data_IF_049874131763
#
_entry.id   IF_049874131763
#
_cell.length_a   1.000
_cell.length_b   1.000
_cell.length_c   1.000
_cell.angle_alpha   90.00
_cell.angle_beta   90.00
_cell.angle_gamma   90.00
#
_symmetry.space_group_name_H-M   'P 1'
#
loop_
_entity.id
_entity.type
_entity.pdbx_description
1 polymer ?
#
# COMPACT_ATOMS: atom_id res chain seq x y z
N UNK A 1 14.57 -13.33 18.49
CA UNK A 1 15.06 -12.58 17.64
C UNK A 1 14.40 -13.11 16.15
N UNK A 2 13.36 -11.75 16.56
CA UNK A 2 12.61 -12.03 15.12
C UNK A 2 12.96 -11.62 13.92
N UNK A 3 13.67 -12.80 13.00
CA UNK A 3 14.21 -12.67 11.72
C UNK A 3 13.22 -12.21 10.52
N UNK A 4 12.17 -12.29 10.68
CA UNK A 4 10.77 -12.55 9.85
C UNK A 4 10.10 -10.73 10.00
N UNK A 5 10.51 -10.29 10.68
CA UNK A 5 9.89 -8.81 10.99
C UNK A 5 10.93 -7.46 10.46
N UNK A 6 12.22 -8.27 10.42
CA UNK A 6 13.75 -7.47 10.51
C UNK A 6 13.76 -7.53 8.71
N UNK A 7 13.51 -8.87 8.01
CA UNK A 7 13.76 -8.82 7.02
C UNK A 7 12.50 -7.77 5.97
N UNK A 8 11.60 -8.12 6.51
CA UNK A 8 10.31 -7.18 5.60
C UNK A 8 10.91 -6.12 6.15
N UNK A 9 11.08 -5.08 6.99
CA UNK A 9 11.69 -4.11 7.22
C UNK A 9 12.06 -3.82 6.33
N UNK A 10 13.34 -4.21 6.23
CA UNK A 10 14.60 -4.00 5.42
C UNK A 10 13.81 -4.24 4.07
N UNK A 11 13.40 -4.66 3.18
CA UNK A 11 12.58 -4.94 1.77
C UNK A 11 11.37 -3.68 1.84
N UNK A 12 10.94 -3.20 3.08
CA UNK A 12 10.38 -1.99 2.55
C UNK A 12 11.56 -0.61 2.88
N UNK A 13 11.94 -0.63 3.39
CA UNK A 13 12.95 0.21 3.25
C UNK A 13 13.92 0.24 2.23
N UNK A 14 14.08 -0.73 1.53
CA UNK A 14 14.57 -0.43 -0.28
C UNK A 14 13.74 0.00 -1.07
N UNK A 15 12.71 -0.83 -1.04
CA UNK A 15 11.95 -0.39 -1.89
C UNK A 15 11.84 1.08 -1.85
N UNK A 16 11.32 1.91 -0.72
CA UNK A 16 11.32 2.93 -0.27
C UNK A 16 12.69 3.78 -1.13
N UNK A 17 13.39 3.41 -1.00
CA UNK A 17 15.08 4.25 -1.46
C UNK A 17 14.99 3.91 -2.66
N UNK A 18 14.53 2.90 -3.29
CA UNK A 18 14.59 2.97 -4.81
C UNK A 18 13.67 3.36 -5.62
N UNK A 19 12.27 3.71 -4.69
CA UNK A 19 11.48 4.61 -5.62
C UNK A 19 11.74 6.02 -5.39
N UNK A 20 12.25 6.58 -4.75
CA UNK A 20 12.52 7.76 -4.35
C UNK A 20 13.87 8.42 -5.24
N UNK A 21 14.78 7.41 -5.29
CA UNK A 21 15.83 7.32 -6.56
C UNK A 21 15.08 8.00 -7.79
N UNK A 22 14.24 6.73 -8.04
CA UNK A 22 13.39 6.92 -9.39
C UNK A 22 12.66 8.07 -9.58
N UNK A 23 11.85 8.77 -8.77
CA UNK A 23 11.45 9.82 -8.75
C UNK A 23 11.98 10.81 -8.73
N UNK A 24 13.49 11.37 -7.96
CA UNK A 24 14.75 12.09 -8.40
C UNK A 24 15.03 12.08 -9.79
N UNK A 25 14.87 10.68 -10.32
CA UNK A 25 15.93 10.72 -11.32
C UNK A 25 15.22 11.12 -12.57
N UNK A 26 13.29 11.39 -12.41
CA UNK A 26 12.94 11.72 -13.26
C UNK A 26 12.31 13.26 -12.83
N UNK A 27 12.51 13.87 -11.92
CA UNK A 27 12.28 15.34 -11.64
C UNK A 27 13.88 16.25 -12.18
N UNK A 28 14.62 15.49 -11.71
CA UNK A 28 16.16 16.25 -12.51
C UNK A 28 15.74 15.64 -14.19
N UNK A 29 15.61 14.80 -14.57
CA UNK A 29 15.10 14.99 -16.03
C UNK A 29 14.51 15.89 -16.64
N UNK A 30 13.50 15.80 -16.09
CA UNK A 30 12.30 17.07 -16.18
C UNK A 30 12.91 18.88 -16.32
N UNK A 31 13.44 18.81 -15.05
CA UNK A 31 14.17 20.04 -14.88
C UNK A 31 15.17 20.49 -16.37
N UNK A 32 16.31 19.31 -16.18
CA UNK A 32 17.34 19.41 -17.55
C UNK A 32 16.61 19.66 -18.69
N UNK A 33 15.66 19.13 -18.76
CA UNK A 33 14.67 19.38 -20.71
C UNK A 33 13.93 20.88 -20.38
N UNK A 34 13.72 21.33 -19.52
CA UNK A 34 12.82 22.99 -19.45
C UNK A 34 13.85 23.43 -19.69
N UNK A 35 15.83 23.61 -18.95
CA UNK A 35 16.38 24.02 -18.98
C UNK A 35 16.75 23.86 -19.78
N UNK A 36 16.97 23.49 -20.43
CA UNK A 36 17.51 22.82 -22.36
C UNK A 36 16.65 23.82 -22.98
N UNK A 37 14.82 23.97 -22.95
CA UNK A 37 14.35 24.22 -23.92
C UNK A 37 14.62 25.57 -23.95
N UNK A 38 14.10 26.28 -22.71
CA UNK A 38 14.89 27.94 -22.52
C UNK A 38 15.88 28.12 -23.01
N UNK A 39 17.12 27.77 -22.91
CA UNK A 39 18.18 28.01 -23.68
C UNK A 39 18.31 27.57 -25.20
N UNK A 40 17.27 27.19 -25.66
CA UNK A 40 16.95 27.13 -26.73
C UNK A 40 16.15 28.22 -27.95
N UNK A 41 15.54 28.65 -26.85
CA UNK A 41 14.60 29.32 -27.15
C UNK A 41 15.14 31.33 -27.68
N UNK A 42 16.11 31.50 -27.28
CA UNK A 42 17.63 32.85 -27.58
C UNK A 42 17.94 32.25 -29.17
N UNK A 43 17.96 31.10 -29.52
CA UNK A 43 18.34 30.88 -30.92
C UNK A 43 17.29 30.66 -32.20
N UNK A 44 17.37 31.74 -33.01
CA UNK A 44 16.33 31.85 -34.03
C UNK A 44 16.62 31.11 -35.49
N UNK A 45 16.44 29.31 -35.54
CA UNK A 45 17.02 28.69 -36.00
C UNK A 45 16.14 27.65 -36.59
N UNK A 46 14.99 27.30 -37.60
CA UNK A 46 14.13 26.44 -37.44
C UNK A 46 14.16 25.46 -37.66
N UNK A 47 15.28 24.81 -37.36
CA UNK A 47 15.91 23.12 -37.06
C UNK A 47 15.51 22.97 -35.47
N UNK A 48 16.13 23.91 -35.19
CA UNK A 48 16.42 23.96 -33.23
C UNK A 48 14.88 24.19 -33.06
N UNK A 49 13.93 25.03 -33.61
CA UNK A 49 12.26 25.24 -33.11
C UNK A 49 11.75 24.18 -33.37
N UNK A 50 12.22 22.77 -34.47
CA UNK A 50 11.25 21.74 -34.22
C UNK A 50 11.64 20.84 -33.03
N UNK A 51 13.39 20.27 -33.23
CA UNK A 51 13.45 20.18 -31.38
C UNK A 51 13.20 20.35 -30.15
N UNK A 52 12.50 22.17 -30.44
CA UNK A 52 12.17 22.57 -28.84
C UNK A 52 10.77 21.67 -28.96
N UNK A 53 10.27 21.80 -30.07
CA UNK A 53 8.88 21.33 -29.98
C UNK A 53 8.28 19.82 -29.71
N UNK A 54 9.87 19.17 -30.04
CA UNK A 54 9.82 17.64 -29.74
C UNK A 54 9.91 17.40 -28.43
N UNK A 55 10.56 18.10 -27.68
CA UNK A 55 11.38 17.82 -26.71
C UNK A 55 10.05 18.46 -25.85
N UNK A 56 9.62 19.61 -25.70
CA UNK A 56 8.55 20.31 -25.28
C UNK A 56 7.36 19.25 -25.12
N UNK A 57 7.23 18.33 -26.24
CA UNK A 57 6.29 17.22 -26.33
C UNK A 57 6.73 16.01 -25.52
N UNK A 58 7.35 16.06 -25.58
CA UNK A 58 8.39 15.31 -24.32
C UNK A 58 7.96 15.08 -22.68
N UNK A 59 8.66 16.25 -22.28
CA UNK A 59 8.26 17.07 -21.10
C UNK A 59 6.84 16.50 -20.66
N UNK A 60 5.74 17.32 -21.40
CA UNK A 60 4.55 17.59 -21.40
C UNK A 60 3.70 15.69 -21.25
N UNK A 61 4.35 15.14 -21.89
CA UNK A 61 3.46 13.45 -21.31
C UNK A 61 4.34 12.69 -20.52
N UNK A 62 5.60 12.81 -20.28
CA UNK A 62 5.90 12.36 -18.97
C UNK A 62 5.35 13.23 -17.73
N UNK A 63 5.15 14.39 -17.88
CA UNK A 63 4.25 15.21 -16.71
C UNK A 63 2.33 14.92 -16.67
N UNK A 64 2.41 14.41 -17.63
CA UNK A 64 0.76 13.89 -17.93
C UNK A 64 0.72 11.65 -17.27
N UNK A 65 2.16 11.71 -17.84
CA UNK A 65 2.19 9.58 -17.14
C UNK A 65 2.19 9.87 -15.99
N UNK A 66 3.31 11.11 -15.19
CA UNK A 66 3.22 11.08 -13.62
C UNK A 66 2.29 11.42 -13.59
N UNK A 67 1.25 12.32 -13.68
CA UNK A 67 0.12 12.83 -13.03
C UNK A 67 -1.01 11.49 -12.93
N UNK A 68 -1.22 10.86 -13.96
CA UNK A 68 -2.07 9.71 -14.46
C UNK A 68 -1.43 8.63 -13.70
N UNK A 69 0.19 8.29 -13.22
CA UNK A 69 0.23 7.35 -12.43
C UNK A 69 -0.09 8.01 -11.10
N UNK A 70 -1.32 7.90 -10.61
CA UNK A 70 -1.62 6.91 -9.76
C UNK A 70 -0.96 5.67 -8.97
N UNK A 71 0.32 5.44 -9.59
CA UNK A 71 1.20 4.12 -9.01
C UNK A 71 1.98 4.73 -7.71
N UNK A 72 2.03 5.51 -7.40
CA UNK A 72 2.48 6.26 -5.78
C UNK A 72 1.24 5.94 -5.05
N UNK A 73 0.48 6.82 -5.25
CA UNK A 73 -1.26 6.74 -4.77
C UNK A 73 -1.76 5.69 -4.58
N UNK A 74 -1.82 4.90 -5.57
CA UNK A 74 -2.27 3.52 -5.52
C UNK A 74 -1.74 2.53 -5.17
N UNK A 75 0.18 2.34 -4.82
CA UNK A 75 0.69 1.63 -3.98
C UNK A 75 1.02 2.19 -2.54
N UNK A 76 0.46 3.31 -2.26
CA UNK A 76 0.49 4.07 -0.79
C UNK A 76 -0.73 3.46 -0.21
N UNK A 77 -1.83 3.48 -1.56
CA UNK A 77 -3.37 2.70 -1.14
C UNK A 77 -3.17 1.49 -0.57
N UNK A 78 -2.56 0.51 -1.36
CA UNK A 78 -2.48 -0.77 -1.46
C UNK A 78 -1.73 -0.90 -0.38
N UNK A 79 -0.54 -0.26 0.22
CA UNK A 79 0.12 -0.20 1.64
C UNK A 79 -0.30 -0.33 2.51
N UNK A 80 -1.47 1.00 2.72
CA UNK A 80 -2.20 1.04 3.33
C UNK A 80 -3.26 -0.05 3.63
N UNK A 81 -4.11 -0.49 3.02
CA UNK A 81 -4.69 -1.56 3.09
C UNK A 81 -4.64 -2.63 2.97
N UNK A 82 -3.19 -2.84 2.47
CA UNK A 82 -2.36 -4.21 3.10
C UNK A 82 -2.18 -4.08 4.68
N UNK A 83 -1.65 -3.29 5.04
CA UNK A 83 -1.29 -3.39 6.85
C UNK A 83 -2.74 -2.69 7.21
N UNK A 84 -3.56 -1.97 7.06
CA UNK A 84 -4.58 -1.86 7.55
C UNK A 84 -6.15 -2.97 6.82
N UNK A 85 -5.98 -4.15 6.51
CA UNK A 85 -6.57 -5.28 5.91
C UNK A 85 -7.08 -6.21 7.31
N UNK A 86 -8.09 -6.25 6.74
CA UNK A 86 -8.84 -7.77 7.58
C UNK A 86 -8.17 -8.73 8.35
N UNK A 87 -6.90 -9.11 7.75
CA UNK A 87 -6.15 -10.55 7.98
C UNK A 87 -4.76 -10.01 8.52
N UNK A 88 -4.78 -8.44 8.36
CA UNK A 88 -3.18 -8.31 9.69
C UNK A 88 -3.84 -7.84 11.23
N UNK A 89 -5.20 -6.89 11.11
CA UNK A 89 -5.82 -7.18 12.67
C UNK A 89 -6.14 -8.35 13.02
N UNK A 90 -6.64 -9.39 12.37
CA UNK A 90 -6.75 -10.62 13.07
C UNK A 90 -5.61 -11.17 13.76
N UNK A 91 -4.25 -11.56 12.35
CA UNK A 91 -3.14 -11.89 13.02
C UNK A 91 -2.64 -11.31 14.13
N UNK A 92 -2.44 -9.76 14.61
CA UNK A 92 -2.09 -8.93 15.41
C UNK A 92 -2.82 -8.90 16.75
N UNK A 93 -4.55 -9.35 16.22
CA UNK A 93 -5.11 -9.73 18.02
C UNK A 93 -4.88 -11.07 18.73
N UNK A 94 -4.73 -12.00 17.64
CA UNK A 94 -4.37 -13.39 17.62
C UNK A 94 -3.43 -13.32 18.87
N UNK A 95 -2.24 -12.63 17.88
CA UNK A 95 -0.97 -12.56 18.33
C UNK A 95 -0.79 -11.90 20.09
N UNK A 96 -1.60 -10.96 19.72
CA UNK A 96 -1.68 -10.16 20.76
C UNK A 96 -2.45 -11.07 22.28
N UNK A 97 -3.05 -11.89 22.18
CA UNK A 97 -3.66 -12.98 23.03
C UNK A 97 -3.63 -14.42 22.69
N UNK A 98 -1.80 -14.20 22.32
CA UNK A 98 -1.41 -15.32 22.51
C UNK A 98 -1.59 -16.68 21.83
N UNK A 99 -2.57 -16.76 20.92
CA UNK A 99 -3.12 -17.80 20.61
C UNK A 99 -2.42 -18.49 19.50
N UNK A 100 -2.63 -19.72 18.68
CA UNK A 100 -2.11 -19.93 17.55
C UNK A 100 -2.91 -20.16 16.55
N UNK A 101 -2.95 -20.28 15.13
CA UNK A 101 -4.01 -19.71 14.11
C UNK A 101 -4.99 -21.26 14.82
N UNK A 102 -4.55 -22.73 15.28
CA UNK A 102 -5.36 -23.48 15.27
C UNK A 102 -6.42 -23.33 16.30
N UNK A 103 -5.62 -22.40 17.90
CA UNK A 103 -6.09 -22.17 18.53
C UNK A 103 -7.82 -21.14 18.45
N UNK A 104 -7.35 -19.99 17.65
CA UNK A 104 -8.47 -19.32 17.34
C UNK A 104 -9.53 -19.99 16.30
N UNK A 105 -9.04 -20.72 15.46
CA UNK A 105 -10.32 -21.77 14.91
C UNK A 105 -11.07 -22.44 15.60
N UNK A 106 -10.40 -23.00 16.66
CA UNK A 106 -11.21 -24.46 17.25
C UNK A 106 -12.58 -23.32 18.43
N UNK A 107 -11.82 -21.61 18.94
CA UNK A 107 -12.70 -20.80 19.44
C UNK A 107 -13.67 -20.47 18.46
N UNK A 108 -13.60 -19.97 17.34
CA UNK A 108 -14.26 -19.75 16.22
C UNK A 108 -15.25 -20.61 15.67
N UNK A 109 -14.93 -21.82 16.34
CA UNK A 109 -15.74 -22.89 15.63
C UNK A 109 -15.51 -23.14 13.72
N UNK A 110 -14.38 -23.14 13.61
CA UNK A 110 -13.79 -23.44 12.10
C UNK A 110 -12.39 -23.71 12.27
N UNK A 111 -11.63 -24.30 11.19
CA UNK A 111 -10.71 -24.72 10.58
C UNK A 111 -9.09 -24.00 10.84
N UNK A 112 -7.82 -24.46 10.76
CA UNK A 112 -6.88 -23.66 10.96
C UNK A 112 -6.48 -23.37 9.42
N UNK A 113 -6.83 -23.70 8.39
CA UNK A 113 -7.28 -23.30 7.11
C UNK A 113 -7.69 -22.31 6.58
N UNK A 114 -9.12 -22.07 7.12
CA UNK A 114 -9.61 -20.56 7.33
C UNK A 114 -9.01 -19.78 8.19
N UNK A 115 -8.65 -19.59 8.94
CA UNK A 115 -7.90 -18.39 9.49
C UNK A 115 -6.86 -17.80 8.63
N UNK A 116 -6.19 -19.39 8.39
CA UNK A 116 -4.79 -19.07 7.44
C UNK A 116 -4.81 -18.24 5.82
N UNK A 117 -6.45 -18.04 4.95
CA UNK A 117 -6.60 -17.67 4.22
C UNK A 117 -7.26 -16.67 4.49
N UNK A 118 -7.81 -16.15 5.89
CA UNK A 118 -8.33 -14.39 6.09
C UNK A 118 -6.92 -14.09 6.10
N UNK A 119 -5.82 -14.49 7.54
CA UNK A 119 -4.51 -13.72 7.26
C UNK A 119 -3.71 -13.74 6.37
N UNK A 120 -3.99 -14.00 5.53
CA UNK A 120 -3.16 -14.05 3.85
C UNK A 120 -4.02 -13.07 3.10
N UNK A 121 -5.42 -12.87 3.43
CA UNK A 121 -6.34 -11.87 2.24
C UNK A 121 -7.03 -12.29 1.78
N UNK A 122 -6.77 -13.95 1.79
CA UNK A 122 -7.34 -14.90 0.58
C UNK A 122 -9.20 -15.17 0.79
N UNK A 123 -9.50 -14.25 2.25
CA UNK A 123 -10.92 -14.23 2.40
C UNK A 123 -10.81 -12.73 3.03
N UNK A 124 -11.96 -12.03 2.32
CA UNK A 124 -12.13 -10.49 2.60
C UNK A 124 -13.11 -10.88 3.56
N UNK A 125 -14.26 -11.31 3.33
CA UNK A 125 -15.66 -11.51 4.18
C UNK A 125 -15.49 -12.74 4.55
N UNK A 126 -14.98 -13.05 5.66
CA UNK A 126 -15.39 -14.70 6.12
C UNK A 126 -16.56 -14.79 6.72
N UNK A 127 -17.51 -15.71 6.81
CA UNK A 127 -19.14 -16.31 7.34
C UNK A 127 -18.71 -16.22 8.75
N UNK A 128 -17.16 -16.77 8.76
CA UNK A 128 -17.20 -17.50 10.50
C UNK A 128 -16.60 -15.79 11.04
N UNK A 129 -17.06 -14.43 9.80
CA UNK A 129 -16.09 -13.58 11.15
C UNK A 129 -16.39 -12.98 12.35
N UNK A 130 -18.05 -13.26 12.18
CA UNK A 130 -18.62 -12.72 13.98
C UNK A 130 -18.13 -13.68 15.18
N UNK A 131 -17.71 -14.84 15.21
CA UNK A 131 -17.36 -15.79 15.84
C UNK A 131 -15.84 -15.93 16.00
N UNK A 132 -15.17 -15.20 14.82
CA UNK A 132 -13.90 -14.62 15.46
C UNK A 132 -13.63 -13.49 16.09
N UNK A 133 -14.55 -12.11 16.30
CA UNK A 133 -14.72 -11.18 16.56
C UNK A 133 -15.07 -11.25 18.20
N UNK A 134 -15.70 -12.41 18.21
CA UNK A 134 -16.23 -13.13 19.79
C UNK A 134 -15.30 -13.66 20.25
N UNK A 135 -14.18 -14.38 20.05
CA UNK A 135 -13.09 -14.88 20.49
C UNK A 135 -12.06 -14.09 20.62
N UNK A 136 -11.78 -13.35 19.86
CA UNK A 136 -10.63 -11.81 19.78
C UNK A 136 -11.16 -10.85 21.02
N UNK A 137 -12.56 -10.97 21.71
CA UNK A 137 -13.10 -9.79 22.33
C UNK A 137 -13.08 -8.41 22.03
N UNK A 138 -13.26 -8.60 20.16
CA UNK A 138 -13.85 -6.94 19.84
C UNK A 138 -15.44 -7.25 18.78
N UNK A 139 -15.29 -5.94 18.66
CA UNK A 139 -16.64 -5.60 17.56
C UNK A 139 -16.55 -6.19 16.30
N UNK A 140 -17.62 -6.79 15.56
CA UNK A 140 -17.11 -7.63 14.14
C UNK A 140 -17.03 -6.36 12.87
N UNK A 141 -17.74 -5.45 13.54
CA UNK A 141 -17.83 -4.50 12.17
C UNK A 141 -16.47 -3.28 12.48
N UNK A 142 -15.92 -3.18 13.66
CA UNK A 142 -14.35 -3.15 13.26
C UNK A 142 -13.15 -4.29 13.14
N UNK A 143 -13.33 -5.26 13.68
CA UNK A 143 -12.69 -6.14 12.80
C UNK A 143 -12.87 -6.17 11.07
N UNK A 144 -13.72 -6.02 10.71
CA UNK A 144 -13.87 -5.94 9.28
C UNK A 144 -13.52 -4.78 8.73
N UNK A 145 -13.72 -3.43 9.06
CA UNK A 145 -13.74 -2.26 8.30
C UNK A 145 -12.33 -1.43 8.93
N UNK A 146 -12.12 -1.73 10.08
CA UNK A 146 -11.05 -0.93 11.65
C UNK A 146 -11.68 0.26 11.68
N UNK A 147 -10.60 1.10 12.42
CA UNK A 147 -11.10 2.11 13.03
C UNK A 147 -11.73 3.31 12.06
N UNK A 148 -13.27 4.19 12.44
CA UNK A 148 -13.71 5.01 12.04
C UNK A 148 -15.27 4.24 11.04
N UNK A 149 -15.31 3.32 11.84
CA UNK A 149 -16.36 2.30 11.14
C UNK A 149 -17.26 1.90 12.51
N UNK A 150 -16.63 1.38 13.16
CA UNK A 150 -17.34 1.61 14.89
C UNK A 150 -15.44 1.19 15.81
N UNK A 151 -16.43 1.51 17.26
CA UNK A 151 -15.63 1.45 18.13
C UNK A 151 -14.94 -0.15 18.35
N UNK A 152 -13.71 -0.11 18.91
CA UNK A 152 -13.11 -1.89 18.65
C UNK A 152 -13.29 -2.93 20.07
N UNK A 153 -14.41 -1.86 20.96
CA UNK A 153 -14.85 -2.72 21.97
C UNK A 153 -16.23 -3.50 21.49
N UNK A 154 -16.57 -4.67 22.11
CA UNK A 154 -17.53 -5.25 22.14
C UNK A 154 -18.79 -4.23 22.03
N UNK A 155 -19.55 -4.65 21.54
CA UNK A 155 -21.07 -4.01 21.47
C UNK A 155 -21.75 -5.00 23.25
N UNK A 156 -21.55 -3.91 23.88
CA UNK A 156 -22.36 -4.49 25.20
C UNK A 156 -23.57 -5.13 24.79
N UNK A 157 -23.62 -6.40 25.21
CA UNK A 157 -25.08 -7.53 25.10
C UNK A 157 -26.56 -6.85 26.04
#
# INVERSE_FOLDING_TARGET
>A
MDKSNDTQQVKHTINQLITCDIEQGIDDAIETLQMTAERLESLDDPGIKNALRALERCASRLEQHYVKNDMAKARTALYLAAEKGLGVRVRRLREGVGFTQSNLAAMAGTNQAVIQKIENGHSTRPRVLSAIAVALNVNPAWLQFGDGFANKEPLDH
#
